data_IF_816725595680
#
_entry.id   IF_816725595680
#
_cell.length_a   1.000
_cell.length_b   1.000
_cell.length_c   1.000
_cell.angle_alpha   90.00
_cell.angle_beta   90.00
_cell.angle_gamma   90.00
#
_symmetry.space_group_name_H-M   'P 1'
#
loop_
_entity.id
_entity.type
_entity.pdbx_description
1 polymer ?
#
# COMPACT_ATOMS: atom_id res chain seq x y z
N UNK A 1 -6.19 11.61 18.01
CA UNK A 1 -5.12 12.41 17.29
C UNK A 1 -5.85 12.10 16.00
N UNK A 2 -6.29 13.29 15.23
CA UNK A 2 -6.51 13.16 14.12
C UNK A 2 -5.39 13.92 13.33
N UNK A 3 -4.72 12.84 12.54
CA UNK A 3 -3.48 13.20 11.79
C UNK A 3 -4.49 13.96 10.49
N UNK A 4 -4.77 14.96 10.33
CA UNK A 4 -5.11 15.66 8.82
C UNK A 4 -4.08 16.06 8.02
N UNK A 5 -3.85 15.92 7.14
CA UNK A 5 -3.33 16.02 6.16
C UNK A 5 -2.95 17.66 6.06
N UNK A 6 -1.95 18.02 6.48
CA UNK A 6 -1.95 20.06 6.45
C UNK A 6 -2.07 20.34 5.13
N UNK A 7 -2.74 21.44 4.80
CA UNK A 7 -3.45 21.86 3.69
C UNK A 7 -2.52 22.37 2.79
N UNK A 8 -1.05 22.71 3.21
CA UNK A 8 0.10 23.39 2.80
C UNK A 8 0.97 23.27 2.82
N UNK A 9 1.28 21.41 2.37
CA UNK A 9 2.45 20.90 2.08
C UNK A 9 2.59 20.86 0.59
N UNK A 10 1.87 21.57 -0.21
CA UNK A 10 1.44 21.21 -1.60
C UNK A 10 1.78 19.78 -2.76
N UNK A 11 2.56 19.41 -3.36
CA UNK A 11 2.63 18.41 -3.90
C UNK A 11 3.15 17.11 -2.98
N UNK A 12 2.48 16.29 -2.70
CA UNK A 12 2.81 15.18 -1.69
C UNK A 12 2.86 13.60 -2.49
N UNK A 13 3.72 13.28 -2.10
CA UNK A 13 3.81 11.09 -2.63
C UNK A 13 3.05 10.83 -1.87
N UNK A 14 2.54 9.60 -1.80
CA UNK A 14 1.93 8.68 -0.80
C UNK A 14 2.19 7.21 -1.18
N UNK A 15 2.96 6.17 -1.32
CA UNK A 15 3.13 5.23 -1.42
C UNK A 15 1.97 4.01 -0.64
N UNK A 16 1.07 3.05 -1.16
CA UNK A 16 0.34 2.61 -0.69
C UNK A 16 0.98 1.11 -1.01
N UNK A 17 0.70 -0.04 0.14
CA UNK A 17 0.94 -1.13 0.06
C UNK A 17 -0.06 -2.52 0.53
N UNK A 18 -0.52 -3.37 -0.15
CA UNK A 18 -1.15 -4.66 -0.46
C UNK A 18 0.13 -5.76 0.25
N UNK A 19 0.46 -5.89 1.39
CA UNK A 19 2.05 -6.98 1.82
C UNK A 19 1.30 -8.22 2.08
N UNK A 20 2.44 -8.95 1.25
CA UNK A 20 2.14 -10.59 0.75
C UNK A 20 3.94 -10.86 0.72
N UNK A 21 4.10 -12.15 1.63
CA UNK A 21 5.07 -12.98 1.50
C UNK A 21 6.00 -13.25 0.10
N UNK A 22 5.02 -13.77 -1.02
CA UNK A 22 5.40 -13.89 -1.98
C UNK A 22 5.29 -12.91 -3.39
N UNK A 23 4.09 -12.11 -3.02
CA UNK A 23 3.36 -10.87 -3.95
C UNK A 23 3.38 -9.55 -3.12
N UNK A 24 3.93 -8.62 -3.68
CA UNK A 24 3.31 -7.67 -2.21
C UNK A 24 2.83 -6.39 -3.70
N UNK A 25 1.58 -5.96 -3.55
CA UNK A 25 1.45 -4.40 -4.41
C UNK A 25 1.27 -3.43 -3.73
N UNK A 26 1.72 -2.69 -4.75
CA UNK A 26 2.44 -1.32 -4.33
C UNK A 26 1.42 -0.37 -5.21
N UNK A 27 0.94 0.98 -4.53
CA UNK A 27 0.94 1.94 -5.25
C UNK A 27 1.17 3.20 -4.87
N UNK A 28 2.13 4.45 -5.47
CA UNK A 28 2.43 5.25 -5.84
C UNK A 28 1.13 6.87 -5.93
N UNK A 29 0.57 7.17 -5.51
CA UNK A 29 -0.13 8.29 -5.39
C UNK A 29 0.76 9.71 -5.37
N UNK A 30 0.40 10.63 -6.64
CA UNK A 30 0.84 12.12 -6.41
C UNK A 30 -0.31 12.88 -5.87
N UNK A 31 -0.23 13.35 -4.81
CA UNK A 31 -1.47 14.13 -4.12
C UNK A 31 -1.00 16.11 -4.04
N UNK A 32 -1.88 16.45 -4.50
CA UNK A 32 -2.08 17.84 -4.17
C UNK A 32 -2.55 18.21 -3.11
N UNK A 33 -2.28 18.83 -2.15
CA UNK A 33 -2.97 18.47 -0.66
C UNK A 33 -3.46 19.92 -0.57
N UNK A 34 -3.18 21.28 -1.22
CA UNK A 34 -3.55 22.90 -0.89
C UNK A 34 -4.88 22.24 -1.89
N UNK A 35 -5.29 21.61 -3.43
CA UNK A 35 -6.51 21.19 -4.05
C UNK A 35 -7.34 20.43 -3.76
N UNK A 36 -6.56 19.29 -2.90
CA UNK A 36 -7.23 18.21 -2.61
C UNK A 36 -7.19 17.18 -3.56
N UNK A 37 -6.51 17.43 -4.69
CA UNK A 37 -6.44 16.41 -5.92
C UNK A 37 -5.56 15.72 -6.03
N UNK A 38 -6.36 14.20 -6.34
CA UNK A 38 -4.87 13.26 -7.16
C UNK A 38 -4.62 13.25 -8.49
N UNK A 39 -2.93 13.42 -8.31
CA UNK A 39 -2.87 13.84 -9.95
C UNK A 39 -2.59 12.86 -10.89
N UNK A 40 -1.75 11.81 -10.05
CA UNK A 40 -1.61 10.24 -10.73
C UNK A 40 -1.51 9.49 -9.70
N UNK A 41 -1.34 7.96 -10.02
CA UNK A 41 -1.62 6.88 -9.46
C UNK A 41 -0.87 6.10 -10.34
N UNK A 42 0.39 5.56 -9.77
CA UNK A 42 1.02 4.11 -10.62
C UNK A 42 0.80 3.00 -9.53
N UNK A 43 0.56 2.06 -10.29
CA UNK A 43 0.33 0.87 -9.49
C UNK A 43 1.41 -0.46 -9.94
N UNK A 44 1.63 -1.86 -9.33
CA UNK A 44 2.22 -2.51 -9.96
C UNK A 44 2.61 -3.19 -8.56
N UNK A 45 3.04 -4.76 -9.16
CA UNK A 45 3.38 -6.17 -8.11
C UNK A 45 4.53 -6.53 -7.95
N UNK A 46 5.41 -6.24 -7.03
CA UNK A 46 6.80 -7.03 -6.62
C UNK A 46 6.62 -8.15 -6.55
N UNK A 47 7.10 -9.33 -7.14
CA UNK A 47 7.34 -10.67 -7.22
C UNK A 47 8.73 -10.85 -5.99
N UNK A 48 8.23 -10.98 -5.15
CA UNK A 48 9.96 -11.04 -3.99
C UNK A 48 10.87 -12.08 -4.25
N UNK A 49 10.35 -13.08 -4.74
CA UNK A 49 11.20 -13.97 -5.52
C UNK A 49 11.73 -13.85 -6.65
N UNK A 50 12.00 -13.12 -7.46
CA UNK A 50 12.26 -12.36 -8.33
C UNK A 50 13.33 -10.93 -8.35
N UNK A 51 13.58 -10.87 -6.75
CA UNK A 51 14.39 -9.91 -6.18
C UNK A 51 15.94 -10.38 -6.14
N UNK A 52 16.65 -9.66 -6.95
CA UNK A 52 18.29 -9.58 -6.24
C UNK A 52 18.35 -10.06 -5.21
N UNK A 53 19.23 -10.61 -4.87
CA UNK A 53 19.88 -10.67 -3.12
C UNK A 53 21.58 -10.03 -3.35
N UNK A 54 21.05 -8.28 -2.96
CA UNK A 54 22.07 -7.29 -2.82
C UNK A 54 22.37 -7.32 -1.61
N UNK A 55 21.79 -8.04 -0.57
CA UNK A 55 22.01 -7.82 1.11
C UNK A 55 23.38 -8.24 2.15
N UNK A 56 24.03 -8.84 0.96
CA UNK A 56 25.94 -9.17 1.37
C UNK A 56 25.78 -10.18 2.79
N UNK A 57 23.98 -10.85 2.97
CA UNK A 57 23.78 -11.61 4.27
C UNK A 57 24.58 -13.05 3.57
N UNK A 58 25.34 -13.60 4.50
CA UNK A 58 25.16 -15.25 4.39
C UNK A 58 24.21 -15.98 4.44
N UNK A 59 23.21 -16.29 3.15
CA UNK A 59 22.25 -16.59 3.04
C UNK A 59 21.94 -18.22 3.91
N UNK A 60 22.97 -18.77 3.84
CA UNK A 60 23.30 -20.05 4.69
C UNK A 60 22.78 -20.09 5.96
N UNK A 61 23.06 -18.78 6.79
CA UNK A 61 22.46 -19.02 8.37
C UNK A 61 20.65 -18.79 8.14
N UNK A 62 20.09 -17.73 7.14
CA UNK A 62 19.09 -16.88 7.43
C UNK A 62 17.77 -18.25 6.95
N UNK A 63 16.44 -18.15 7.91
CA UNK A 63 15.11 -18.22 7.09
C UNK A 63 15.25 -17.66 5.72
N UNK A 64 14.20 -18.41 4.62
CA UNK A 64 14.33 -18.16 3.28
C UNK A 64 13.20 -17.01 3.68
N UNK A 65 12.08 -17.19 4.96
CA UNK A 65 10.86 -16.27 5.05
C UNK A 65 11.71 -15.05 5.69
N UNK A 66 13.06 -14.69 6.12
CA UNK A 66 13.57 -13.59 6.34
C UNK A 66 14.37 -12.72 5.96
N UNK A 67 14.96 -13.57 4.49
CA UNK A 67 15.73 -12.82 3.26
C UNK A 67 14.29 -12.63 2.59
N UNK A 68 12.96 -12.73 2.07
CA UNK A 68 12.37 -12.19 1.19
C UNK A 68 11.50 -11.06 1.78
N UNK A 69 11.35 -10.83 3.68
CA UNK A 69 11.75 -9.96 4.56
C UNK A 69 12.06 -8.86 4.25
N UNK A 70 13.37 -8.98 4.04
CA UNK A 70 14.48 -7.93 4.16
C UNK A 70 14.63 -7.38 2.51
N UNK A 71 14.45 -8.54 1.23
CA UNK A 71 14.53 -7.66 -0.13
C UNK A 71 13.09 -7.05 -0.05
N UNK A 72 11.97 -7.15 0.28
CA UNK A 72 11.05 -6.50 0.00
C UNK A 72 11.07 -5.35 0.93
N UNK A 73 11.84 -5.13 2.05
CA UNK A 73 11.71 -3.82 3.01
C UNK A 73 12.72 -2.56 1.64
N UNK A 74 13.84 -3.67 1.58
CA UNK A 74 14.72 -2.82 0.69
C UNK A 74 14.03 -2.40 -0.84
N UNK A 75 13.66 -2.58 -1.55
CA UNK A 75 12.80 -1.89 -2.05
C UNK A 75 11.74 -1.46 -1.78
N UNK A 76 11.09 -1.27 -0.78
CA UNK A 76 10.12 -0.66 0.05
C UNK A 76 10.86 0.79 0.06
N UNK A 77 11.96 0.35 1.14
CA UNK A 77 12.72 1.86 1.08
C UNK A 77 13.38 2.56 -0.12
N UNK A 78 13.56 1.84 -1.01
CA UNK A 78 14.18 2.55 -2.22
C UNK A 78 12.84 3.23 -2.96
N UNK A 79 11.54 2.82 -2.70
CA UNK A 79 10.22 3.48 -3.57
C UNK A 79 10.39 5.00 -2.76
N UNK A 80 10.30 4.54 -0.81
CA UNK A 80 10.05 5.52 -0.69
C UNK A 80 11.03 6.90 -0.88
N UNK A 81 11.88 6.39 -0.83
CA UNK A 81 13.26 7.35 -1.37
C UNK A 81 12.85 8.46 -2.49
N UNK A 82 13.10 6.89 -3.59
CA UNK A 82 12.95 7.77 -4.90
C UNK A 82 11.76 8.80 -5.42
N UNK A 83 10.41 8.41 -4.20
CA UNK A 83 9.40 9.16 -4.79
C UNK A 83 9.30 10.35 -3.68
N UNK A 84 10.59 10.38 -2.68
CA UNK A 84 10.37 11.63 -2.17
C UNK A 84 8.75 11.18 -1.19
N UNK A 85 8.00 9.71 -0.77
CA UNK A 85 7.34 9.55 -0.22
C UNK A 85 6.41 10.25 1.63
N UNK A 86 6.03 11.09 1.56
CA UNK A 86 5.59 11.26 3.05
C UNK A 86 4.47 10.22 4.03
N UNK A 87 3.97 9.87 2.91
CA UNK A 87 3.10 9.51 3.50
C UNK A 87 2.82 7.63 3.10
N UNK A 88 2.63 6.89 4.15
CA UNK A 88 2.98 5.11 3.80
C UNK A 88 1.85 4.65 4.35
N UNK A 89 0.90 3.60 3.53
CA UNK A 89 -0.19 3.70 3.97
C UNK A 89 0.03 1.49 3.29
N UNK A 90 -0.69 0.69 4.39
CA UNK A 90 -0.27 -0.48 4.34
C UNK A 90 -1.98 -1.34 4.82
N UNK A 91 -2.04 -2.27 3.96
CA UNK A 91 -3.27 -3.55 4.80
C UNK A 91 -2.82 -3.67 6.35
N UNK A 92 -3.51 -3.50 6.41
CA UNK A 92 -3.22 -4.20 8.09
C UNK A 92 -3.54 -5.97 8.12
N UNK A 93 -2.45 -6.66 9.34
CA UNK A 93 -2.60 -8.01 8.94
C UNK A 93 -4.20 -8.44 9.70
N UNK A 94 -4.76 -9.74 9.21
CA UNK A 94 -5.80 -9.71 9.89
C UNK A 94 -5.78 -11.48 9.87
N UNK A 95 -6.38 -11.26 11.47
CA UNK A 95 -6.32 -13.17 11.95
C UNK A 95 -7.62 -13.57 11.35
N UNK A 96 -7.49 -15.10 10.11
CA UNK A 96 -7.78 -15.89 9.49
C UNK A 96 -8.07 -17.01 10.07
N UNK A 97 -9.14 -17.25 10.71
CA UNK A 97 -9.16 -18.62 11.84
C UNK A 97 -8.76 -20.09 10.90
N UNK A 98 -9.24 -19.95 9.83
CA UNK A 98 -8.99 -21.24 8.68
C UNK A 98 -7.36 -21.11 8.25
N UNK A 99 -6.59 -20.38 8.65
CA UNK A 99 -4.91 -19.78 8.02
C UNK A 99 -4.20 -19.10 9.18
N UNK A 100 -4.03 -19.98 10.73
CA UNK A 100 -3.59 -19.23 11.66
C UNK A 100 -2.24 -18.35 11.03
N UNK A 101 -1.30 -19.58 10.58
CA UNK A 101 0.03 -19.33 10.50
C UNK A 101 0.31 -17.99 9.30
N UNK A 102 -0.66 -17.67 8.43
CA UNK A 102 -0.51 -16.79 7.39
C UNK A 102 -0.79 -15.55 8.24
N UNK A 103 -1.35 -15.15 9.60
CA UNK A 103 -1.47 -13.78 10.21
C UNK A 103 -0.02 -13.18 10.75
N UNK A 104 0.32 -14.47 11.17
CA UNK A 104 1.88 -14.53 11.61
C UNK A 104 2.56 -13.97 10.82
N UNK A 105 2.63 -14.72 9.36
CA UNK A 105 3.65 -13.80 8.30
C UNK A 105 3.43 -12.27 7.74
N UNK A 106 2.10 -12.51 7.88
CA UNK A 106 1.55 -10.82 7.55
C UNK A 106 1.87 -9.84 8.61
N UNK A 107 1.86 -10.16 10.00
CA UNK A 107 2.21 -9.49 11.24
C UNK A 107 3.95 -8.84 11.00
N UNK A 108 4.48 -9.97 10.50
CA UNK A 108 6.20 -9.63 10.66
C UNK A 108 6.38 -8.83 9.64
N UNK A 109 5.56 -9.03 8.48
CA UNK A 109 5.64 -8.23 6.99
C UNK A 109 5.42 -6.68 7.68
N UNK A 110 4.52 -6.80 7.98
CA UNK A 110 3.76 -5.26 8.30
C UNK A 110 4.61 -4.95 9.27
N UNK A 111 5.32 -5.24 10.40
CA UNK A 111 5.59 -5.17 11.36
C UNK A 111 7.31 -4.48 11.02
N UNK A 112 8.06 -4.99 10.34
CA UNK A 112 9.15 -4.82 9.30
C UNK A 112 8.61 -3.71 8.28
N UNK A 113 8.03 -3.65 7.45
CA UNK A 113 7.60 -2.42 6.97
C UNK A 113 7.51 -1.19 7.82
N UNK A 114 6.57 -0.88 8.97
CA UNK A 114 6.41 0.13 9.69
C UNK A 114 7.76 0.15 10.11
N UNK A 115 8.71 -0.33 10.85
CA UNK A 115 9.76 -0.01 11.13
C UNK A 115 11.15 0.22 9.87
N UNK A 116 11.10 0.26 8.49
CA UNK A 116 12.04 0.25 7.12
C UNK A 116 11.38 1.54 7.25
N UNK A 117 9.86 2.20 7.20
CA UNK A 117 9.51 3.54 7.47
C UNK A 117 9.97 4.41 7.92
N UNK A 118 10.13 3.94 9.45
CA UNK A 118 10.88 4.92 10.42
C UNK A 118 12.49 4.74 10.07
N UNK A 119 13.28 3.62 9.98
CA UNK A 119 14.76 4.08 9.13
C UNK A 119 14.78 4.99 8.80
N UNK A 120 13.71 4.97 7.47
CA UNK A 120 13.87 6.17 6.26
C UNK A 120 13.64 7.25 6.75
N UNK A 121 12.76 8.01 7.35
CA UNK A 121 12.76 8.61 7.49
C UNK A 121 11.80 9.17 8.93
N UNK A 122 11.74 10.09 9.54
CA UNK A 122 11.42 10.47 10.77
C UNK A 122 9.82 11.43 11.11
N UNK A 123 9.75 11.70 9.59
CA UNK A 123 8.81 12.75 9.17
C UNK A 123 7.41 11.88 8.45
N UNK A 124 8.03 10.98 8.28
CA UNK A 124 7.15 10.31 7.12
C UNK A 124 6.42 9.51 8.08
N UNK A 125 4.65 9.86 7.27
CA UNK A 125 3.50 8.94 8.55
C UNK A 125 3.10 7.90 8.25
N UNK A 126 3.11 6.63 8.78
CA UNK A 126 2.95 5.34 8.61
C UNK A 126 1.81 5.22 9.20
N UNK A 127 0.37 4.16 8.70
CA UNK A 127 -0.84 3.66 8.87
C UNK A 127 -0.71 2.61 8.40
N UNK A 128 -1.97 2.14 8.78
CA UNK A 128 -2.16 0.39 8.20
C UNK A 128 -4.08 0.45 8.68
N UNK A 129 -4.51 0.17 7.45
CA UNK A 129 -5.99 -0.20 7.21
C UNK A 129 -6.50 -2.10 7.28
N UNK A 130 -7.47 -2.36 8.17
CA UNK A 130 -8.29 -3.66 8.18
C UNK A 130 -8.64 -3.61 7.03
N UNK A 131 -8.25 -5.01 6.24
CA UNK A 131 -9.47 -5.19 4.78
C UNK A 131 -10.93 -4.99 4.60
N UNK A 132 -11.06 -4.75 5.83
CA UNK A 132 -12.45 -4.79 5.98
C UNK A 132 -12.97 -3.05 5.87
N UNK A 133 -11.73 -2.42 6.16
CA UNK A 133 -12.10 -1.15 6.13
C UNK A 133 -11.96 -0.55 4.93
N UNK A 134 -11.31 -1.10 3.99
CA UNK A 134 -10.58 -1.33 2.83
C UNK A 134 -11.76 -1.28 2.22
N UNK A 135 -12.72 -2.71 2.25
CA UNK A 135 -14.17 -2.85 1.72
C UNK A 135 -15.08 -1.76 1.72
N UNK A 136 -15.03 -1.02 3.06
CA UNK A 136 -16.09 0.02 3.39
C UNK A 136 -15.83 0.86 2.86
N UNK A 137 -14.68 1.21 2.26
CA UNK A 137 -14.35 2.64 1.88
C UNK A 137 -14.97 2.76 0.26
N UNK A 138 -14.72 1.44 -0.44
CA UNK A 138 -15.22 1.32 -1.59
C UNK A 138 -16.81 0.44 -1.96
N UNK A 139 -17.20 0.67 -0.66
CA UNK A 139 -18.74 0.29 -0.60
C UNK A 139 -18.84 -1.46 -1.03
N UNK A 140 -17.90 -1.97 -0.83
CA UNK A 140 -17.76 -3.33 -1.17
C UNK A 140 -17.80 -4.47 -0.03
N UNK A 141 -18.26 -3.73 1.10
CA UNK A 141 -18.54 -4.36 2.41
C UNK A 141 -19.67 -5.45 2.44
N UNK A 142 -19.49 -6.70 2.33
CA UNK A 142 -20.58 -8.10 2.05
C UNK A 142 -20.81 -8.37 1.04
N UNK A 143 -20.02 -7.73 -0.32
CA UNK A 143 -20.16 -8.26 -1.57
C UNK A 143 -18.76 -9.27 -1.07
N UNK A 144 -19.46 -10.52 -2.62
CA UNK A 144 -18.53 -11.65 -2.36
C UNK A 144 -18.21 -11.68 -4.22
N UNK A 145 -17.06 -11.81 -4.36
CA UNK A 145 -15.82 -12.20 -5.77
C UNK A 145 -14.60 -11.72 -5.73
N UNK A 146 -14.04 -12.30 -6.58
CA UNK A 146 -12.54 -12.01 -7.19
C UNK A 146 -12.62 -10.97 -7.26
N UNK A 147 -13.73 -10.04 -8.42
CA UNK A 147 -13.03 -8.53 -8.97
C UNK A 147 -13.97 -7.71 -8.34
N UNK A 148 -14.36 -7.84 -7.07
CA UNK A 148 -15.15 -7.16 -6.48
C UNK A 148 -14.48 -5.44 -6.08
N UNK A 149 -13.47 -5.97 -5.68
CA UNK A 149 -12.58 -4.07 -5.37
C UNK A 149 -11.92 -3.29 -7.01
N UNK A 150 -11.47 -4.44 -7.91
CA UNK A 150 -11.18 -4.07 -9.36
C UNK A 150 -12.65 -3.35 -9.91
N UNK A 151 -14.14 -3.69 -9.64
CA UNK A 151 -14.95 -3.21 -9.93
C UNK A 151 -15.49 -1.83 -9.77
N UNK A 152 -15.70 -2.13 -7.95
CA UNK A 152 -15.15 -0.61 -7.45
C UNK A 152 -14.24 0.72 -7.49
N UNK A 153 -13.36 0.18 -7.73
CA UNK A 153 -12.55 1.24 -8.02
C UNK A 153 -12.65 2.16 -9.76
N UNK A 154 -13.80 1.47 -10.49
CA UNK A 154 -14.27 1.59 -11.60
C UNK A 154 -15.29 2.97 -11.32
N UNK A 155 -16.12 2.76 -10.55
CA UNK A 155 -17.21 3.45 -9.65
C UNK A 155 -16.42 4.69 -9.29
N UNK A 156 -15.62 4.57 -8.58
CA UNK A 156 -14.58 6.04 -8.35
C UNK A 156 -13.78 6.89 -9.36
N UNK A 157 -14.56 7.49 -10.10
CA UNK A 157 -13.80 8.76 -11.18
C UNK A 157 -12.44 9.14 -10.72
N UNK A 158 -12.58 9.82 -9.60
CA UNK A 158 -11.32 10.66 -9.09
C UNK A 158 -10.11 9.72 -8.57
N UNK A 159 -10.42 8.14 -8.91
CA UNK A 159 -9.18 7.48 -8.82
C UNK A 159 -8.72 6.85 -10.06
N UNK A 160 -9.75 5.90 -10.58
CA UNK A 160 -9.75 5.43 -11.80
C UNK A 160 -9.41 6.63 -13.10
N UNK A 161 -9.44 7.37 -13.27
CA UNK A 161 -9.33 8.29 -14.17
C UNK A 161 -7.60 9.01 -13.73
N UNK A 162 -6.96 8.61 -13.04
CA UNK A 162 -6.13 8.76 -12.33
C UNK A 162 -4.75 7.70 -12.69
N UNK A 163 -5.08 6.58 -12.76
CA UNK A 163 -4.81 5.70 -12.73
C UNK A 163 -3.57 5.95 -14.10
N UNK A 164 -2.20 5.71 -14.40
CA UNK A 164 -1.61 5.35 -15.02
C UNK A 164 -0.88 4.13 -15.56
N UNK A 165 -1.06 4.23 -17.11
CA UNK A 165 -1.06 2.58 -17.86
C UNK A 165 -2.48 2.00 -17.90
N UNK A 166 -2.35 0.63 -18.56
CA UNK A 166 -3.67 -0.10 -18.82
C UNK A 166 -4.55 -0.08 -17.65
N UNK A 167 -5.43 -0.25 -17.09
CA UNK A 167 -5.92 -0.66 -15.54
C UNK A 167 -7.02 -2.08 -16.01
N UNK A 168 -6.75 -2.29 -17.19
CA UNK A 168 -7.36 -3.97 -17.43
C UNK A 168 -6.14 -4.78 -17.15
N UNK A 169 -4.56 -4.33 -17.55
CA UNK A 169 -3.96 -5.46 -17.21
C UNK A 169 -3.04 -5.36 -15.75
N UNK A 170 -3.22 -4.46 -14.90
CA UNK A 170 -3.76 -4.36 -12.96
C UNK A 170 -3.81 -5.54 -12.82
N UNK A 171 -3.12 -6.46 -11.92
CA UNK A 171 -3.36 -7.89 -11.32
C UNK A 171 -4.34 -7.54 -9.73
N UNK A 172 -4.54 -8.38 -9.01
CA UNK A 172 -4.86 -8.14 -7.90
C UNK A 172 -4.52 -7.80 -6.76
N UNK A 173 -3.66 -7.66 -6.79
CA UNK A 173 -2.43 -7.46 -5.72
C UNK A 173 -2.35 -5.66 -5.87
N UNK A 174 -1.39 -5.17 -7.21
CA UNK A 174 -1.88 -3.89 -7.64
C UNK A 174 -2.83 -3.19 -7.37
N UNK A 175 -4.10 -3.59 -7.79
CA UNK A 175 -5.49 -3.27 -7.91
C UNK A 175 -5.77 -2.92 -5.91
N UNK A 176 -5.54 -3.78 -5.01
CA UNK A 176 -5.97 -3.71 -3.35
C UNK A 176 -4.83 -2.87 -2.78
N UNK A 177 -3.57 -2.25 -3.78
CA UNK A 177 -2.65 -1.36 -3.31
C UNK A 177 -3.47 -0.09 -3.52
N UNK A 178 -3.74 0.27 -4.53
CA UNK A 178 -4.71 1.32 -4.50
C UNK A 178 -5.98 1.23 -4.01
N UNK A 179 -6.65 0.52 -3.44
CA UNK A 179 -7.57 0.24 -2.61
C UNK A 179 -7.63 0.87 -1.02
N UNK A 180 -6.18 0.45 -0.71
CA UNK A 180 -5.24 0.94 0.69
C UNK A 180 -5.19 2.33 0.77
N UNK A 181 -4.71 2.59 -0.62
CA UNK A 181 -4.69 3.84 -1.01
C UNK A 181 -5.47 5.30 -0.47
N UNK A 182 -6.54 4.47 -1.51
CA UNK A 182 -8.15 5.40 -1.59
C UNK A 182 -8.79 5.63 -0.32
N UNK A 183 -8.43 4.55 0.61
CA UNK A 183 -9.06 3.91 1.60
C UNK A 183 -8.66 5.06 2.53
N UNK A 184 -7.41 5.54 2.70
CA UNK A 184 -6.37 6.69 3.53
C UNK A 184 -7.34 8.12 3.41
N UNK A 185 -7.35 8.11 1.75
CA UNK A 185 -7.93 9.06 1.65
C UNK A 185 -9.28 9.59 1.97
N UNK A 186 -10.43 8.63 2.12
CA UNK A 186 -11.64 8.74 2.24
C UNK A 186 -11.39 8.38 4.29
N UNK A 187 -10.67 8.12 4.65
CA UNK A 187 -10.79 8.44 6.47
C UNK A 187 -10.60 9.93 6.85
N UNK A 188 -8.89 10.15 6.30
CA UNK A 188 -8.62 11.25 6.26
C UNK A 188 -9.41 12.33 6.26
N UNK A 189 -10.32 12.48 4.96
CA UNK A 189 -10.59 13.52 4.23
C UNK A 189 -12.33 13.51 3.95
N UNK A 190 -12.71 12.49 4.08
CA UNK A 190 -13.92 12.08 3.71
C UNK A 190 -14.17 11.93 2.40
N UNK A 191 -15.25 11.10 1.70
CA UNK A 191 -15.51 10.57 0.21
C UNK A 191 -15.46 11.88 -0.46
N UNK A 192 -15.41 12.65 0.36
CA UNK A 192 -16.05 14.21 -0.93
C UNK A 192 -14.93 14.82 -1.37
N UNK A 193 -14.05 14.57 -0.79
CA UNK A 193 -12.49 16.11 -0.51
C UNK A 193 -11.61 16.06 -1.46
N UNK A 194 -11.62 14.51 -1.81
CA UNK A 194 -10.63 14.52 -3.03
C UNK A 194 -11.18 14.41 -4.55
N UNK A 195 -10.64 15.13 -5.26
CA UNK A 195 -10.88 15.08 -6.78
C UNK A 195 -9.97 14.43 -7.87
#
# INVERSE_FOLDING_TARGET
MHLEIPEDYGIVNMVSIDPGSNTCGMAVYELDTSTRTINSIMAFTIHVEKLNDNSGLHLDLATDRFVKILKLCNVIKNIIESTNARIVVSEAPFFNKLMPMAYGSLLEIVSSINRTVHETGNEIIFTSYAPQQVKMSLSAAGIKGKDVIKEKLMEVPEVYSKIVGDYDLLDEHSIDAIAVGYTFLVQRCGKKVWK
#
